data_IF_917134519769
#
_entry.id   IF_917134519769
#
_cell.length_a   1.000
_cell.length_b   1.000
_cell.length_c   1.000
_cell.angle_alpha   90.00
_cell.angle_beta   90.00
_cell.angle_gamma   90.00
#
_symmetry.space_group_name_H-M   'P 1'
#
loop_
_entity.id
_entity.type
_entity.pdbx_description
1 polymer ?
#
# COMPACT_ATOMS: atom_id res chain seq x y z
N UNK A 1 7.33 47.45 35.83
CA UNK A 1 6.12 46.76 36.55
C UNK A 1 5.68 45.80 35.18
N UNK A 2 6.23 44.79 35.03
CA UNK A 2 6.82 43.29 35.87
C UNK A 2 5.01 42.44 36.18
N UNK A 3 4.65 41.37 35.16
CA UNK A 3 4.38 40.64 35.50
C UNK A 3 4.40 39.49 34.08
N UNK A 4 5.62 38.12 34.41
CA UNK A 4 5.69 37.39 34.98
C UNK A 4 4.56 36.16 34.94
N UNK A 5 4.46 35.56 33.75
CA UNK A 5 4.18 34.31 33.65
C UNK A 5 4.79 33.64 32.75
N UNK A 6 5.13 32.54 34.28
CA UNK A 6 6.49 31.38 33.95
C UNK A 6 5.37 30.28 33.36
N UNK A 7 5.42 29.82 32.23
CA UNK A 7 5.30 28.38 31.84
C UNK A 7 6.00 27.38 32.22
N UNK A 8 5.96 26.28 32.74
CA UNK A 8 6.52 25.37 33.24
C UNK A 8 6.85 24.18 31.83
N UNK A 9 7.85 23.72 31.95
CA UNK A 9 8.60 22.33 31.53
C UNK A 9 7.40 21.23 32.06
N UNK A 10 6.79 20.93 31.33
CA UNK A 10 6.45 19.19 31.68
C UNK A 10 6.67 18.43 30.75
N UNK A 11 7.94 17.75 31.34
CA UNK A 11 8.56 16.69 30.81
C UNK A 11 7.94 15.40 30.91
N UNK A 12 7.10 15.00 29.94
CA UNK A 12 6.30 13.92 29.45
C UNK A 12 7.16 12.57 28.91
N UNK A 13 8.10 12.00 29.86
CA UNK A 13 8.59 10.61 28.90
C UNK A 13 7.46 9.85 28.55
N UNK A 14 7.44 9.33 27.50
CA UNK A 14 6.63 8.41 27.00
C UNK A 14 7.78 7.20 26.85
N UNK A 15 6.94 6.12 28.04
CA UNK A 15 7.73 5.19 28.07
C UNK A 15 7.63 3.98 26.56
N UNK A 16 8.16 3.71 26.11
CA UNK A 16 8.02 2.94 24.59
C UNK A 16 8.05 1.34 24.97
N UNK A 17 7.01 1.16 25.13
CA UNK A 17 6.49 -0.57 25.18
C UNK A 17 6.76 -1.14 24.03
N UNK A 18 7.74 -1.75 24.17
CA UNK A 18 8.10 -2.44 22.22
C UNK A 18 6.92 -3.87 22.49
N UNK A 19 5.65 -3.31 21.75
CA UNK A 19 4.87 -4.66 21.33
C UNK A 19 5.57 -5.85 20.57
N UNK A 20 5.55 -6.83 21.15
CA UNK A 20 6.08 -7.41 20.15
C UNK A 20 5.86 -8.11 18.56
N UNK A 21 6.22 -8.99 17.73
CA UNK A 21 5.91 -8.89 16.54
C UNK A 21 4.76 -10.51 16.56
N UNK A 22 3.67 -10.18 16.47
CA UNK A 22 2.91 -11.43 16.45
C UNK A 22 3.03 -11.96 15.28
N UNK A 23 3.54 -13.24 15.02
CA UNK A 23 3.68 -13.84 14.05
C UNK A 23 2.28 -13.90 13.03
N UNK A 24 2.32 -13.13 12.05
CA UNK A 24 1.53 -13.32 10.74
C UNK A 24 1.51 -14.49 10.36
N UNK A 25 -0.10 -15.27 10.84
CA UNK A 25 -0.63 -16.41 10.65
C UNK A 25 -0.69 -16.27 8.81
N UNK A 26 -0.26 -17.27 8.30
CA UNK A 26 -0.79 -17.36 6.92
C UNK A 26 -1.43 -18.06 6.52
N UNK A 27 -2.35 -17.04 6.02
CA UNK A 27 -3.81 -17.60 5.60
C UNK A 27 -4.09 -18.51 4.52
N UNK A 28 -3.97 -20.12 4.94
CA UNK A 28 -4.18 -20.66 3.70
C UNK A 28 -5.53 -20.95 3.66
N UNK A 29 -5.69 -20.09 2.51
CA UNK A 29 -6.91 -20.39 1.26
C UNK A 29 -6.99 -21.66 1.11
N UNK A 30 -8.26 -22.23 1.36
CA UNK A 30 -8.47 -23.69 1.04
C UNK A 30 -9.67 -23.88 -0.05
N UNK A 31 -9.43 -24.15 -1.26
CA UNK A 31 -10.26 -23.94 -2.30
C UNK A 31 -10.93 -25.06 -2.18
N UNK A 32 -11.75 -25.15 -1.87
CA UNK A 32 -12.94 -26.39 -2.37
C UNK A 32 -13.25 -26.39 -3.38
N UNK A 33 -12.55 -27.45 -4.19
CA UNK A 33 -13.08 -27.95 -5.25
C UNK A 33 -14.80 -28.27 -6.16
N UNK A 34 -15.43 -27.04 -6.33
CA UNK A 34 -16.69 -27.41 -6.41
C UNK A 34 -17.22 -27.92 -8.01
N UNK A 35 -17.53 -29.43 -7.95
CA UNK A 35 -17.07 -29.97 -8.93
C UNK A 35 -18.56 -29.76 -9.59
N UNK A 36 -18.43 -29.13 -11.23
CA UNK A 36 -19.96 -28.95 -11.89
C UNK A 36 -19.40 -30.28 -12.73
N UNK A 37 -19.88 -31.31 -12.39
CA UNK A 37 -20.32 -32.41 -12.98
C UNK A 37 -21.32 -31.83 -14.01
N UNK A 38 -21.33 -31.74 -15.26
CA UNK A 38 -21.76 -32.18 -16.37
C UNK A 38 -22.70 -32.81 -16.40
N UNK A 39 -23.75 -32.69 -16.33
CA UNK A 39 -24.87 -33.53 -16.51
C UNK A 39 -26.28 -32.90 -16.94
N UNK A 40 -27.16 -32.95 -18.21
CA UNK A 40 -28.16 -32.27 -18.48
C UNK A 40 -29.71 -32.75 -17.69
N UNK A 41 -30.36 -31.60 -17.63
CA UNK A 41 -32.00 -31.52 -17.50
C UNK A 41 -32.69 -32.54 -16.41
N UNK A 42 -33.00 -32.64 -15.19
CA UNK A 42 -34.66 -32.66 -15.14
C UNK A 42 -35.25 -32.08 -13.84
N UNK A 43 -36.04 -31.33 -13.81
CA UNK A 43 -36.63 -31.00 -12.39
C UNK A 43 -36.55 -32.09 -11.54
N UNK A 44 -36.21 -31.63 -10.06
CA UNK A 44 -37.31 -31.51 -9.13
C UNK A 44 -36.86 -30.97 -8.02
N UNK A 45 -37.56 -29.82 -7.64
CA UNK A 45 -36.83 -29.12 -5.99
C UNK A 45 -37.26 -29.78 -5.04
N UNK A 46 -36.43 -30.60 -4.36
CA UNK A 46 -36.02 -31.45 -2.85
C UNK A 46 -35.28 -30.77 -1.91
N UNK A 47 -36.38 -29.59 -1.73
CA UNK A 47 -35.70 -28.73 -0.54
C UNK A 47 -34.87 -29.52 0.56
N UNK A 48 -33.78 -29.59 0.89
CA UNK A 48 -33.27 -30.03 2.33
C UNK A 48 -33.89 -28.60 3.76
N UNK A 49 -34.97 -29.18 4.29
CA UNK A 49 -35.55 -28.85 5.48
C UNK A 49 -34.49 -28.41 6.16
N UNK A 50 -33.79 -26.91 6.84
CA UNK A 50 -33.63 -26.73 7.85
C UNK A 50 -34.29 -26.87 9.03
N UNK A 51 -34.55 -27.37 9.89
CA UNK A 51 -35.19 -27.10 10.88
C UNK A 51 -35.46 -25.98 11.81
N UNK A 52 -36.11 -25.07 11.94
CA UNK A 52 -36.71 -23.99 12.31
C UNK A 52 -36.09 -24.24 13.94
N UNK A 53 -35.51 -23.20 13.99
CA UNK A 53 -35.80 -22.78 15.85
C UNK A 53 -35.97 -20.89 15.48
N UNK A 54 -37.07 -21.32 15.28
CA UNK A 54 -38.16 -19.25 15.30
C UNK A 54 -37.95 -18.86 16.68
N UNK A 55 -36.74 -18.42 17.02
CA UNK A 55 -36.75 -17.48 17.60
C UNK A 55 -37.29 -16.04 16.95
N UNK A 56 -38.29 -15.22 17.48
CA UNK A 56 -39.21 -14.66 17.19
C UNK A 56 -39.10 -13.57 16.39
N UNK A 57 -39.25 -13.49 15.29
CA UNK A 57 -38.97 -12.30 14.08
C UNK A 57 -38.19 -11.01 14.72
N UNK A 58 -37.18 -11.33 14.83
CA UNK A 58 -36.38 -10.03 15.06
C UNK A 58 -35.64 -9.66 13.57
N UNK A 59 -36.26 -8.90 12.84
CA UNK A 59 -35.21 -8.20 11.71
C UNK A 59 -34.43 -9.26 11.34
N UNK A 60 -34.31 -10.52 10.55
CA UNK A 60 -32.90 -11.24 10.18
C UNK A 60 -32.17 -10.12 9.42
N UNK A 61 -31.42 -9.17 10.23
CA UNK A 61 -29.95 -8.33 10.09
C UNK A 61 -29.20 -9.46 9.19
N UNK A 62 -29.15 -9.29 8.16
CA UNK A 62 -28.22 -10.15 7.25
C UNK A 62 -26.88 -9.11 7.46
N UNK A 63 -25.61 -9.76 8.41
CA UNK A 63 -24.30 -8.68 8.12
C UNK A 63 -23.91 -9.01 6.84
N UNK A 64 -23.31 -7.47 6.61
CA UNK A 64 -23.22 -6.95 5.05
C UNK A 64 -23.90 -7.08 4.00
N UNK A 65 -25.85 -7.53 4.22
CA UNK A 65 -26.53 -6.94 3.19
C UNK A 65 -26.13 -5.78 2.78
N UNK A 66 -26.04 -4.69 3.16
CA UNK A 66 -25.67 -3.53 3.05
C UNK A 66 -24.40 -2.84 1.97
N UNK A 67 -23.73 -3.85 1.81
CA UNK A 67 -21.91 -3.82 1.52
C UNK A 67 -22.19 -3.51 0.06
N UNK A 68 -21.62 -3.27 -0.81
CA UNK A 68 -21.89 -3.31 -2.24
C UNK A 68 -20.49 -3.88 -2.74
N UNK A 69 -21.21 -5.21 -3.26
CA UNK A 69 -20.34 -6.38 -4.14
C UNK A 69 -19.39 -5.40 -4.96
N UNK A 70 -18.51 -5.54 -5.24
CA UNK A 70 -17.38 -4.63 -6.65
C UNK A 70 -17.94 -4.74 -7.64
N UNK A 71 -18.30 -4.43 -8.59
CA UNK A 71 -18.70 -4.74 -10.05
C UNK A 71 -17.38 -5.74 -10.82
N UNK A 72 -18.01 -6.20 -11.93
CA UNK A 72 -16.43 -6.91 -12.69
C UNK A 72 -15.91 -5.59 -13.45
N UNK A 73 -15.80 -4.91 -13.69
CA UNK A 73 -15.28 -3.37 -14.09
C UNK A 73 -14.26 -3.22 -12.66
N UNK A 74 -14.64 -3.21 -11.75
CA UNK A 74 -13.33 -2.98 -10.62
C UNK A 74 -13.02 -4.00 -10.18
N UNK A 75 -13.13 -4.84 -10.08
CA UNK A 75 -12.03 -6.25 -10.48
C UNK A 75 -11.24 -6.39 -11.19
N UNK A 76 -11.87 -6.40 -12.59
CA UNK A 76 -10.71 -5.62 -13.48
C UNK A 76 -9.42 -5.18 -13.67
N UNK A 77 -9.69 -3.48 -13.03
CA UNK A 77 -9.09 -3.14 -12.42
C UNK A 77 -8.33 -2.78 -12.11
N UNK A 78 -8.52 -3.66 -10.66
CA UNK A 78 -7.81 -4.24 -9.69
C UNK A 78 -6.69 -4.84 -9.82
N UNK A 79 -7.10 -5.84 -10.88
CA UNK A 79 -6.17 -7.10 -11.02
C UNK A 79 -4.93 -6.31 -12.42
N UNK A 80 -5.60 -5.61 -12.50
CA UNK A 80 -4.44 -4.76 -13.90
C UNK A 80 -3.55 -4.15 -13.19
N UNK A 81 -4.28 -3.36 -11.98
CA UNK A 81 -3.12 -2.03 -11.23
C UNK A 81 -2.28 -3.31 -10.51
N UNK A 82 -3.13 -4.32 -9.51
CA UNK A 82 -1.93 -5.14 -9.23
C UNK A 82 -0.70 -6.37 -9.89
N UNK A 83 -0.94 -6.42 -11.73
CA UNK A 83 -0.24 -6.74 -12.23
C UNK A 83 0.82 -5.88 -12.31
N UNK A 84 0.48 -4.48 -12.32
CA UNK A 84 1.13 -3.24 -12.83
C UNK A 84 1.83 -3.12 -11.50
N UNK A 85 1.75 -3.29 -10.50
CA UNK A 85 2.43 -3.09 -9.20
C UNK A 85 3.74 -4.56 -8.96
N UNK A 86 3.30 -5.72 -9.48
CA UNK A 86 3.84 -6.40 -9.59
C UNK A 86 5.18 -6.49 -10.62
N UNK A 87 5.18 -6.16 -11.96
CA UNK A 87 5.93 -6.27 -12.82
C UNK A 87 6.99 -4.45 -12.20
N UNK A 88 6.52 -3.64 -11.56
CA UNK A 88 7.06 -2.60 -10.98
C UNK A 88 8.10 -2.86 -10.06
N UNK A 89 7.71 -3.73 -8.91
CA UNK A 89 8.30 -4.37 -7.56
C UNK A 89 9.31 -5.23 -8.46
N UNK A 90 9.10 -6.03 -9.70
CA UNK A 90 10.17 -7.13 -10.11
C UNK A 90 11.49 -6.40 -10.65
N UNK A 91 10.93 -5.16 -11.55
CA UNK A 91 12.00 -4.41 -11.89
C UNK A 91 13.41 -3.41 -11.14
N UNK A 92 12.59 -3.40 -10.02
CA UNK A 92 12.94 -2.70 -8.61
C UNK A 92 14.18 -3.99 -7.95
N UNK A 93 13.11 -5.12 -7.54
CA UNK A 93 14.52 -6.25 -7.47
C UNK A 93 15.45 -6.66 -8.06
N UNK A 94 15.86 -5.98 -9.49
CA UNK A 94 16.61 -6.15 -10.62
C UNK A 94 17.69 -5.22 -10.38
N UNK A 95 17.24 -4.16 -10.32
CA UNK A 95 17.83 -2.83 -9.65
C UNK A 95 18.73 -3.35 -8.38
N UNK A 96 18.04 -3.90 -7.35
CA UNK A 96 18.53 -4.06 -6.35
C UNK A 96 19.41 -5.35 -6.08
N UNK A 97 19.47 -6.35 -6.63
CA UNK A 97 20.61 -6.90 -6.88
C UNK A 97 21.77 -6.92 -8.02
N UNK A 98 21.77 -5.71 -8.28
CA UNK A 98 22.25 -5.15 -9.44
C UNK A 98 22.24 -6.00 -10.50
N UNK A 99 21.38 -6.52 -10.93
CA UNK A 99 21.47 -6.96 -12.84
C UNK A 99 21.31 -5.72 -13.41
N UNK A 100 20.52 -4.89 -13.11
CA UNK A 100 20.25 -3.00 -13.75
C UNK A 100 21.39 -2.56 -13.04
N UNK A 101 22.34 -2.09 -13.82
CA UNK A 101 23.01 -0.81 -13.22
C UNK A 101 22.61 0.21 -13.20
N UNK A 102 23.27 0.81 -12.06
CA UNK A 102 22.44 2.69 -11.65
C UNK A 102 22.35 3.27 -12.92
N UNK A 103 23.41 3.40 -13.86
CA UNK A 103 23.43 4.29 -14.74
C UNK A 103 22.30 4.09 -15.84
N UNK A 104 21.62 2.79 -15.98
CA UNK A 104 20.74 2.34 -16.84
C UNK A 104 19.35 3.08 -16.18
N UNK A 105 18.90 3.70 -15.31
CA UNK A 105 17.91 3.84 -14.31
C UNK A 105 18.01 5.12 -13.40
N UNK A 106 19.20 5.62 -12.83
CA UNK A 106 19.80 6.62 -12.20
C UNK A 106 19.45 7.81 -13.50
N UNK A 107 18.31 9.02 -13.51
CA UNK A 107 18.43 9.97 -14.08
C UNK A 107 19.33 11.56 -13.39
N UNK A 108 19.17 11.16 -11.89
CA UNK A 108 19.50 12.38 -11.19
C UNK A 108 20.99 12.65 -11.24
N UNK A 109 22.11 11.35 -11.42
CA UNK A 109 23.70 11.17 -11.13
C UNK A 109 23.60 11.13 -9.96
N UNK A 110 22.78 10.81 -8.90
CA UNK A 110 23.28 11.22 -7.24
C UNK A 110 22.86 9.45 -6.69
N UNK A 111 22.16 9.09 -7.35
CA UNK A 111 21.73 7.40 -6.58
C UNK A 111 22.84 6.60 -6.49
N UNK A 112 22.60 6.02 -5.29
CA UNK A 112 23.81 5.13 -5.20
C UNK A 112 23.33 3.84 -4.43
N UNK A 113 23.68 2.41 -5.00
CA UNK A 113 23.54 0.99 -4.46
C UNK A 113 24.18 1.20 -2.81
N UNK A 114 25.01 1.75 -2.82
CA UNK A 114 25.51 1.13 -1.24
C UNK A 114 24.51 1.77 0.05
N UNK A 115 23.60 2.48 -0.44
CA UNK A 115 22.66 2.99 0.30
C UNK A 115 21.53 2.70 0.48
N UNK A 116 20.84 1.75 -0.87
CA UNK A 116 19.69 1.27 -0.83
C UNK A 116 19.54 -0.08 -0.28
N UNK A 117 18.98 -0.12 1.02
CA UNK A 117 18.34 -1.26 1.51
C UNK A 117 17.55 -1.89 1.26
N UNK A 118 16.47 -1.40 0.65
CA UNK A 118 15.30 -1.71 0.75
C UNK A 118 14.54 -1.61 -0.85
N UNK A 119 14.24 -2.27 -1.50
CA UNK A 119 13.29 -2.53 -2.74
C UNK A 119 12.63 -1.46 -3.50
N UNK A 120 12.14 -0.60 -2.43
CA UNK A 120 11.00 0.20 -2.95
C UNK A 120 11.97 1.44 -3.04
N UNK A 121 13.05 1.79 -2.71
CA UNK A 121 14.16 2.90 -2.60
C UNK A 121 14.79 2.55 -4.00
N UNK A 122 15.22 1.67 -4.68
CA UNK A 122 15.92 1.43 -5.79
C UNK A 122 15.00 2.15 -7.32
N UNK A 123 14.59 3.56 -6.54
CA UNK A 123 13.60 4.38 -7.59
C UNK A 123 14.82 5.62 -7.80
N UNK A 124 14.62 6.31 -8.92
CA UNK A 124 15.72 7.77 -9.01
C UNK A 124 14.40 8.60 -8.67
N UNK A 125 14.75 10.04 -7.92
CA UNK A 125 14.02 10.88 -7.36
C UNK A 125 13.26 11.49 -8.56
N UNK A 126 14.16 11.15 -9.83
CA UNK A 126 13.03 11.77 -11.22
C UNK A 126 12.06 10.87 -11.37
N UNK A 127 11.48 9.69 -11.06
CA UNK A 127 10.94 8.59 -11.21
C UNK A 127 9.42 8.74 -10.10
N UNK A 128 9.58 9.23 -8.95
CA UNK A 128 9.07 9.81 -7.94
C UNK A 128 8.02 10.67 -8.00
N UNK A 129 6.43 11.07 -8.43
CA UNK A 129 5.52 12.07 -8.51
C UNK A 129 5.73 12.97 -7.36
N UNK A 130 5.94 13.12 -6.38
CA UNK A 130 6.54 14.00 -5.03
C UNK A 130 7.69 14.95 -5.16
N UNK A 131 8.62 13.97 -5.99
CA UNK A 131 10.09 14.50 -5.37
C UNK A 131 9.95 15.32 -6.43
N UNK A 132 9.34 14.98 -8.07
CA UNK A 132 9.40 15.74 -9.11
C UNK A 132 8.71 16.93 -8.78
N UNK A 133 7.34 16.97 -8.39
CA UNK A 133 6.63 18.29 -7.84
C UNK A 133 7.09 19.03 -6.75
N UNK A 134 8.32 18.50 -6.18
CA UNK A 134 8.96 19.34 -5.10
C UNK A 134 10.14 20.18 -5.24
N UNK A 135 11.01 19.20 -6.53
CA UNK A 135 11.97 19.64 -7.43
C UNK A 135 11.54 21.01 -8.16
N UNK A 136 10.09 21.08 -8.83
CA UNK A 136 9.71 22.18 -9.29
C UNK A 136 8.81 23.06 -8.39
N UNK A 137 9.24 23.16 -7.27
CA UNK A 137 8.31 23.75 -6.13
C UNK A 137 8.76 25.46 -6.59
N UNK A 138 8.19 26.27 -5.80
CA UNK A 138 8.56 27.88 -5.89
C UNK A 138 9.92 27.82 -5.23
N UNK A 139 9.95 27.27 -4.13
CA UNK A 139 10.55 27.08 -2.70
C UNK A 139 12.07 26.20 -3.25
N UNK A 140 11.81 25.70 -3.96
CA UNK A 140 13.33 24.79 -4.44
C UNK A 140 13.81 25.79 -5.84
N UNK A 141 13.06 26.84 -6.60
CA UNK A 141 13.52 27.51 -7.59
C UNK A 141 14.17 28.83 -7.17
N UNK A 142 13.40 29.16 -5.30
CA UNK A 142 13.72 30.12 -4.65
C UNK A 142 15.59 30.49 -4.27
N UNK A 143 15.95 29.23 -4.73
CA UNK A 143 17.48 28.85 -3.67
C UNK A 143 18.35 28.85 -5.13
N UNK A 144 17.92 28.08 -5.63
CA UNK A 144 18.41 27.20 -7.38
C UNK A 144 18.47 28.11 -8.71
N UNK A 145 17.33 29.24 -8.48
CA UNK A 145 16.50 29.89 -10.12
C UNK A 145 16.70 28.92 -11.22
N UNK A 146 17.01 27.40 -11.25
CA UNK A 146 16.47 26.68 -11.90
C UNK A 146 16.12 25.16 -11.29
N UNK A 147 15.21 24.24 -11.37
CA UNK A 147 14.70 23.14 -10.96
C UNK A 147 16.17 22.06 -10.52
N UNK A 148 16.25 21.37 -9.97
CA UNK A 148 17.32 20.86 -9.40
C UNK A 148 17.44 19.66 -9.81
N UNK A 149 18.63 19.26 -10.84
CA UNK A 149 18.48 17.79 -10.84
C UNK A 149 18.43 16.58 -10.54
N UNK A 150 18.35 16.83 -8.48
CA UNK A 150 18.31 15.82 -7.47
C UNK A 150 17.89 16.63 -6.25
N UNK A 151 17.05 15.87 -5.69
CA UNK A 151 16.10 15.96 -4.48
C UNK A 151 17.28 16.41 -3.57
N UNK A 152 18.47 15.98 -3.53
CA UNK A 152 19.80 16.26 -2.69
C UNK A 152 20.24 17.57 -2.76
N UNK A 153 19.91 18.34 -3.64
CA UNK A 153 20.89 19.86 -4.08
C UNK A 153 19.60 20.88 -3.74
N UNK A 154 18.59 20.75 -2.93
CA UNK A 154 17.39 21.47 -2.01
C UNK A 154 18.86 22.58 -1.10
N UNK A 155 18.85 23.72 -0.95
CA UNK A 155 20.05 24.54 -0.10
C UNK A 155 19.17 24.48 1.14
N UNK A 156 19.58 23.05 2.05
CA UNK A 156 19.03 22.92 3.22
C UNK A 156 20.23 22.26 3.95
N UNK A 157 21.54 23.17 4.22
CA UNK A 157 22.90 22.55 4.94
C UNK A 157 23.75 21.60 4.06
#
# INVERSE_FOLDING_TARGET
>A
MSTSELYSDESSSVESERESHGDIDHYKLEVEEFDVGSASVSNEASGKSWEDNTVAAATAVFPYSDELIADIKWIEEYEREKESEKLHVEALKQRLDGTIAVSQWCKCGNCDMALLQNVYKCQCCQEIPRCINNLQSEDALQDTRTPPSSVTHHSGV
#
